data_IF_115205188200
#
_entry.id   IF_115205188200
#
_cell.length_a   1.000
_cell.length_b   1.000
_cell.length_c   1.000
_cell.angle_alpha   90.00
_cell.angle_beta   90.00
_cell.angle_gamma   90.00
#
_symmetry.space_group_name_H-M   'P 1'
#
loop_
_entity.id
_entity.type
_entity.pdbx_description
1 polymer ?
#
# COMPACT_ATOMS: atom_id res chain seq x y z
N UNK A 1 9.70 4.42 14.99
CA UNK A 1 11.44 4.14 16.12
C UNK A 1 10.72 3.24 17.13
N UNK A 2 9.23 3.43 17.45
CA UNK A 2 9.14 2.63 18.51
C UNK A 2 9.02 1.32 18.35
N UNK A 3 8.68 0.69 16.98
CA UNK A 3 8.23 -0.60 16.36
C UNK A 3 9.76 -1.14 16.01
N UNK A 4 11.03 -0.05 15.45
CA UNK A 4 11.77 -1.29 14.74
C UNK A 4 13.00 -0.70 15.24
N UNK A 5 13.33 0.25 16.41
CA UNK A 5 14.14 0.77 16.64
C UNK A 5 15.17 1.49 15.68
N UNK A 6 15.13 1.99 13.96
CA UNK A 6 16.09 2.29 13.55
C UNK A 6 15.55 4.04 13.61
N UNK A 7 16.06 4.87 12.77
CA UNK A 7 15.98 6.26 12.86
C UNK A 7 14.64 6.68 11.76
N UNK A 8 13.75 7.25 11.65
CA UNK A 8 12.81 7.72 11.00
C UNK A 8 12.96 9.15 10.45
N UNK A 9 12.64 9.40 9.11
CA UNK A 9 12.85 10.76 8.64
C UNK A 9 11.44 10.90 7.61
N UNK A 10 10.40 11.69 7.53
CA UNK A 10 9.41 11.84 6.60
C UNK A 10 9.83 13.10 5.50
N UNK A 11 9.65 12.21 3.85
CA UNK A 11 10.11 12.63 3.03
C UNK A 11 8.74 12.96 1.96
N UNK A 12 8.30 14.13 1.32
CA UNK A 12 7.12 14.15 0.30
C UNK A 12 7.69 14.05 -0.95
N UNK A 13 7.09 13.05 -1.72
CA UNK A 13 7.03 13.67 -3.29
C UNK A 13 6.90 15.17 -3.63
N UNK A 14 6.03 15.17 -3.18
CA UNK A 14 5.27 16.49 -3.60
C UNK A 14 4.50 17.39 -2.50
N UNK A 15 4.54 18.85 -2.79
CA UNK A 15 3.71 19.94 -2.14
C UNK A 15 4.37 20.24 -0.61
N UNK A 16 4.90 19.36 -0.40
CA UNK A 16 5.43 19.80 1.51
C UNK A 16 6.88 19.89 1.25
N UNK A 17 7.39 20.14 2.19
CA UNK A 17 8.80 20.18 3.25
C UNK A 17 9.13 19.09 3.93
N UNK A 18 10.12 18.76 4.32
CA UNK A 18 11.05 18.27 3.19
C UNK A 18 10.61 17.31 2.23
N UNK A 19 11.47 17.49 1.13
CA UNK A 19 11.39 16.88 -0.62
C UNK A 19 11.78 15.06 0.18
N UNK A 20 11.68 14.71 -1.08
CA UNK A 20 12.10 12.70 -0.82
C UNK A 20 13.40 13.16 -1.00
N UNK A 21 14.08 13.79 -2.22
CA UNK A 21 15.05 14.15 -2.80
C UNK A 21 16.14 14.13 -1.78
N UNK A 22 15.67 15.40 -0.93
CA UNK A 22 16.28 16.41 0.07
C UNK A 22 16.35 15.46 1.13
N UNK A 23 15.95 14.62 1.59
CA UNK A 23 15.80 13.43 2.57
C UNK A 23 16.66 12.03 2.69
N UNK A 24 16.62 12.13 1.14
CA UNK A 24 17.20 10.89 1.13
C UNK A 24 18.97 11.19 0.74
N UNK A 25 19.42 12.39 0.06
CA UNK A 25 20.81 13.15 0.16
C UNK A 25 21.33 12.78 0.66
N UNK A 26 21.30 12.73 2.24
CA UNK A 26 21.62 12.59 3.51
C UNK A 26 21.49 10.98 3.97
N UNK A 27 20.66 10.21 3.35
CA UNK A 27 20.72 9.00 3.74
C UNK A 27 20.49 7.99 2.42
N UNK A 28 21.72 8.26 2.13
CA UNK A 28 21.91 6.64 1.12
C UNK A 28 21.65 5.37 1.16
N UNK A 29 21.02 4.11 1.01
CA UNK A 29 20.94 2.89 1.20
C UNK A 29 19.80 2.77 2.31
N UNK A 30 19.10 3.94 2.37
CA UNK A 30 17.76 3.45 3.11
C UNK A 30 16.91 3.29 2.53
N UNK A 31 15.64 2.09 3.39
CA UNK A 31 14.51 1.98 2.84
C UNK A 31 13.32 2.38 3.13
N UNK A 32 13.01 3.64 1.93
CA UNK A 32 11.76 4.10 1.86
C UNK A 32 10.48 3.19 2.00
N UNK A 33 9.61 3.53 2.77
CA UNK A 33 8.22 3.06 2.65
C UNK A 33 6.98 3.79 1.82
N UNK A 34 6.87 3.76 0.41
CA UNK A 34 5.18 4.71 0.66
C UNK A 34 4.11 4.73 1.20
N UNK A 35 3.76 5.87 1.69
CA UNK A 35 2.61 6.11 2.63
C UNK A 35 1.75 6.34 1.50
N UNK A 36 1.56 5.24 0.66
CA UNK A 36 0.22 5.37 -0.42
C UNK A 36 -0.61 4.65 -0.38
N UNK A 37 -2.10 5.36 -0.74
CA UNK A 37 -3.13 4.15 -0.89
C UNK A 37 -3.79 3.94 -2.11
N UNK A 38 -3.63 4.21 -3.31
CA UNK A 38 -3.42 3.53 -4.23
C UNK A 38 -2.05 3.63 -5.13
N UNK A 39 -2.28 2.77 -6.13
CA UNK A 39 -0.78 2.19 -7.04
C UNK A 39 -0.78 3.11 -8.06
N UNK A 40 -1.24 3.50 -8.42
CA UNK A 40 -1.02 4.98 -9.44
C UNK A 40 0.66 5.49 -9.55
N UNK A 41 0.79 6.16 -10.66
CA UNK A 41 2.05 6.95 -10.87
C UNK A 41 3.32 7.15 -10.28
N UNK A 42 2.68 7.39 -8.79
CA UNK A 42 3.93 7.81 -7.86
C UNK A 42 4.72 6.54 -7.07
N UNK A 43 3.63 5.90 -7.05
CA UNK A 43 4.17 4.43 -6.30
C UNK A 43 5.25 4.01 -7.44
N UNK A 44 4.97 3.51 -8.45
CA UNK A 44 5.39 3.18 -9.80
C UNK A 44 6.72 3.33 -10.61
N UNK A 45 6.80 4.86 -10.52
CA UNK A 45 7.73 5.56 -11.10
C UNK A 45 8.07 6.52 -10.72
N UNK A 46 7.40 7.66 -9.94
CA UNK A 46 8.23 8.32 -9.26
C UNK A 46 9.08 8.54 -8.10
N UNK A 47 8.72 7.62 -7.22
CA UNK A 47 9.52 7.73 -5.93
C UNK A 47 10.54 6.37 -6.45
N UNK A 48 10.48 5.17 -7.26
CA UNK A 48 11.78 4.43 -7.91
C UNK A 48 12.94 5.20 -8.36
N UNK A 49 12.23 6.79 -9.32
CA UNK A 49 13.41 7.21 -9.80
C UNK A 49 13.61 8.36 -8.69
N UNK A 50 12.98 8.46 -7.99
CA UNK A 50 14.05 9.80 -6.83
C UNK A 50 14.76 9.05 -5.85
N UNK A 51 14.52 7.80 -5.64
CA UNK A 51 15.05 6.59 -4.96
C UNK A 51 16.40 6.14 -5.37
N UNK A 52 16.40 6.36 -6.68
CA UNK A 52 17.77 5.11 -7.69
C UNK A 52 18.95 5.26 -7.31
N UNK A 53 18.92 7.27 -7.65
CA UNK A 53 20.61 7.93 -7.27
C UNK A 53 21.07 7.54 -6.22
N UNK A 54 20.18 6.84 -4.81
CA UNK A 54 20.83 6.92 -3.52
C UNK A 54 20.88 5.50 -3.14
N UNK A 55 20.90 4.54 -4.24
CA UNK A 55 20.98 3.21 -3.83
C UNK A 55 19.87 2.58 -2.66
N UNK A 56 18.84 3.70 -2.79
CA UNK A 56 17.77 3.06 -1.56
C UNK A 56 16.43 2.23 -1.96
N UNK A 57 16.31 1.06 -1.32
CA UNK A 57 15.09 0.07 -1.21
C UNK A 57 14.01 0.49 -1.41
N UNK A 58 12.96 0.01 -2.16
CA UNK A 58 11.80 1.20 -1.81
C UNK A 58 10.90 -0.16 -2.08
N UNK A 59 9.96 0.04 -0.53
CA UNK A 59 9.22 -1.20 -0.50
C UNK A 59 7.80 -1.19 -1.14
N UNK A 60 6.66 -2.04 -1.15
CA UNK A 60 5.71 -1.89 -1.98
C UNK A 60 4.68 -0.74 -1.10
N UNK A 61 3.46 0.18 -1.57
CA UNK A 61 2.71 1.01 -0.74
C UNK A 61 2.01 -0.02 0.04
N UNK A 62 0.80 0.56 0.38
CA UNK A 62 -0.06 0.70 1.51
C UNK A 62 -1.60 0.22 0.99
N UNK A 63 -1.64 0.07 -0.43
CA UNK A 63 -3.17 0.25 -1.42
C UNK A 63 -3.45 -1.29 -1.49
N UNK A 64 -4.69 -1.65 -1.17
CA UNK A 64 -5.42 -2.48 -0.60
C UNK A 64 -4.86 -4.08 0.46
N UNK A 65 -4.27 -3.03 1.09
CA UNK A 65 -3.43 -3.98 2.69
C UNK A 65 -4.70 -4.40 3.40
N UNK A 66 -5.00 -5.28 4.34
CA UNK A 66 -5.82 -5.57 5.19
C UNK A 66 -6.04 -4.81 6.26
N UNK A 67 -4.77 -4.32 6.52
CA UNK A 67 -3.85 -3.87 7.98
C UNK A 67 -5.59 -1.87 7.44
N UNK A 68 -5.14 -1.75 6.24
CA UNK A 68 -5.42 -0.35 6.26
C UNK A 68 -6.95 -0.84 6.15
N UNK A 69 -7.96 -1.78 5.53
CA UNK A 69 -9.58 -1.69 6.07
C UNK A 69 -9.77 -1.73 6.96
N UNK A 70 -8.92 -2.43 7.92
CA UNK A 70 -9.80 -2.98 9.29
C UNK A 70 -8.80 -0.96 10.20
N UNK A 71 -8.29 -0.35 9.55
CA UNK A 71 -8.09 0.94 10.03
C UNK A 71 -8.93 1.51 9.41
N UNK A 72 -10.04 1.50 8.99
CA UNK A 72 -10.98 1.95 7.87
C UNK A 72 -12.18 1.77 9.02
N UNK A 73 -12.11 0.48 9.64
CA UNK A 73 -13.38 0.03 9.68
C UNK A 73 -13.26 0.62 11.19
N UNK A 74 -12.17 0.74 11.96
CA UNK A 74 -12.10 1.04 13.17
C UNK A 74 -12.47 2.54 13.72
N UNK A 75 -12.03 2.92 12.48
CA UNK A 75 -12.41 4.72 12.71
C UNK A 75 -13.60 5.06 12.22
N UNK A 76 -14.04 4.43 11.12
CA UNK A 76 -16.03 4.27 11.09
C UNK A 76 -16.99 3.91 12.06
N UNK A 77 -16.44 2.81 12.91
CA UNK A 77 -16.97 2.84 13.96
C UNK A 77 -16.93 3.51 15.33
N UNK A 78 -16.06 4.40 15.59
CA UNK A 78 -15.55 5.68 16.41
C UNK A 78 -16.76 6.42 15.90
N UNK A 79 -16.96 7.23 14.45
CA UNK A 79 -17.69 8.04 14.29
C UNK A 79 -18.88 7.45 14.21
N UNK A 80 -19.46 5.92 13.98
CA UNK A 80 -21.00 5.52 14.44
C UNK A 80 -21.16 5.67 15.51
N UNK A 81 -20.10 5.23 16.96
CA UNK A 81 -20.51 5.62 18.47
C UNK A 81 -20.72 6.80 18.71
N UNK A 82 -19.87 7.87 17.95
CA UNK A 82 -20.31 9.38 18.34
C UNK A 82 -21.36 10.11 17.65
N UNK A 83 -22.05 9.24 16.42
CA UNK A 83 -23.17 9.86 16.12
C UNK A 83 -24.51 8.91 16.41
N UNK A 84 -23.99 7.90 17.66
CA UNK A 84 -25.02 7.25 18.44
C UNK A 84 -25.64 6.06 18.01
N UNK A 85 -25.08 5.46 16.78
CA UNK A 85 -25.23 3.95 16.44
C UNK A 85 -24.61 3.46 14.89
N UNK A 86 -24.70 2.83 14.22
CA UNK A 86 -24.59 1.92 13.37
C UNK A 86 -25.15 2.56 11.90
N UNK A 87 -24.41 3.02 11.16
CA UNK A 87 -25.20 3.38 9.79
C UNK A 87 -25.71 2.06 9.07
N UNK A 88 -26.71 2.06 8.07
CA UNK A 88 -27.58 1.25 7.76
C UNK A 88 -26.74 1.53 5.61
N UNK A 89 -26.24 2.43 5.54
CA UNK A 89 -24.87 2.08 4.17
C UNK A 89 -23.58 2.82 4.46
N UNK A 90 -22.46 2.86 3.78
CA UNK A 90 -21.02 3.21 4.06
C UNK A 90 -20.24 3.90 2.58
N UNK A 91 -20.24 5.05 2.38
CA UNK A 91 -19.44 5.61 1.68
C UNK A 91 -17.56 5.54 1.84
N UNK A 92 -17.34 4.88 1.02
CA UNK A 92 -15.54 5.01 1.05
C UNK A 92 -14.95 6.15 0.37
N UNK A 93 -14.81 6.75 0.57
CA UNK A 93 -14.42 7.85 0.13
C UNK A 93 -13.17 7.92 0.08
N UNK A 94 -12.57 7.96 -1.48
CA UNK A 94 -10.93 8.12 -1.44
C UNK A 94 -10.70 9.54 -2.26
N UNK A 95 -9.32 9.60 -2.45
CA UNK A 95 -9.19 11.30 -2.91
C UNK A 95 -9.18 11.02 -4.34
N UNK A 96 -9.24 10.09 -5.36
CA UNK A 96 -9.94 10.17 -6.79
C UNK A 96 -8.42 10.31 -7.70
N UNK A 97 -8.27 9.64 -8.53
CA UNK A 97 -7.16 9.50 -9.69
C UNK A 97 -7.85 9.41 -10.97
N UNK A 98 -7.31 10.16 -12.21
CA UNK A 98 -7.79 9.81 -13.34
C UNK A 98 -6.56 8.89 -14.16
N UNK A 99 -5.73 8.35 -13.51
CA UNK A 99 -4.93 7.47 -13.59
C UNK A 99 -5.33 6.19 -13.61
N UNK A 100 -5.08 5.28 -14.40
CA UNK A 100 -5.11 3.97 -14.20
C UNK A 100 -4.73 2.90 -12.94
N UNK A 101 -4.85 2.33 -12.18
CA UNK A 101 -4.14 1.94 -11.11
C UNK A 101 -4.48 2.60 -9.67
N UNK A 102 -5.02 4.06 -10.13
CA UNK A 102 -4.62 5.12 -9.07
C UNK A 102 -6.20 4.53 -7.98
N UNK A 103 -7.06 4.25 -8.60
CA UNK A 103 -8.26 4.39 -7.24
C UNK A 103 -8.49 2.55 -6.63
N UNK A 104 -7.59 2.00 -6.93
CA UNK A 104 -7.55 0.40 -6.83
C UNK A 104 -7.47 0.17 -5.43
N UNK A 105 -6.57 0.77 -4.54
CA UNK A 105 -6.62 0.84 -3.43
C UNK A 105 -8.30 1.19 -2.86
N UNK A 106 -8.81 1.91 -2.91
CA UNK A 106 -9.98 2.30 -2.56
C UNK A 106 -11.07 1.28 -2.88
N UNK A 107 -10.99 1.26 -4.06
CA UNK A 107 -11.98 -0.36 -4.63
C UNK A 107 -11.73 -1.33 -3.57
N UNK A 108 -10.66 -1.60 -3.39
CA UNK A 108 -10.35 -2.66 -2.59
C UNK A 108 -10.63 -2.61 -1.29
N UNK A 109 -10.16 -1.46 -0.88
CA UNK A 109 -11.14 -1.10 0.49
C UNK A 109 -12.60 -1.64 0.75
N UNK A 110 -13.21 -1.00 -0.39
CA UNK A 110 -14.57 -1.13 -0.13
C UNK A 110 -14.52 -2.70 -0.55
N UNK A 111 -14.70 -3.44 -1.14
CA UNK A 111 -14.62 -4.83 -0.83
C UNK A 111 -14.38 -5.58 0.35
N UNK A 112 -13.12 -5.45 0.91
CA UNK A 112 -12.78 -5.55 2.43
C UNK A 112 -13.76 -5.35 3.40
N UNK A 113 -14.25 -4.10 3.56
CA UNK A 113 -15.25 -3.62 4.29
C UNK A 113 -16.65 -4.56 4.45
N UNK A 114 -16.94 -4.50 2.58
CA UNK A 114 -17.98 -5.28 2.55
C UNK A 114 -18.09 -6.32 3.07
N UNK A 115 -17.05 -7.23 2.85
CA UNK A 115 -16.57 -8.89 3.77
C UNK A 115 -17.33 -8.24 5.41
N UNK A 116 -16.77 -7.02 6.31
CA UNK A 116 -16.88 -6.57 7.85
C UNK A 116 -18.03 -5.98 7.98
N UNK A 117 -18.63 -5.90 7.20
CA UNK A 117 -19.76 -4.70 7.64
C UNK A 117 -21.17 -5.27 6.47
N UNK A 118 -22.70 -5.57 7.78
CA UNK A 118 -24.07 -6.53 6.89
C UNK A 118 -24.86 -5.00 6.25
N UNK A 119 -24.03 -4.62 5.50
CA UNK A 119 -24.50 -3.25 5.15
C UNK A 119 -24.06 -2.88 3.39
N UNK A 120 -24.47 -2.11 2.62
CA UNK A 120 -23.84 -1.84 1.43
C UNK A 120 -23.16 -0.84 1.34
N UNK A 121 -21.62 -1.40 0.78
CA UNK A 121 -20.89 -0.35 1.05
C UNK A 121 -20.21 -0.23 -0.14
N UNK A 122 -19.93 1.45 -1.04
CA UNK A 122 -20.08 1.74 -2.06
C UNK A 122 -18.84 2.78 -2.22
N UNK A 123 -18.30 2.92 -3.37
CA UNK A 123 -16.51 3.76 -3.70
C UNK A 123 -17.69 5.19 -4.41
N UNK A 124 -16.83 6.35 -3.62
CA UNK A 124 -16.71 7.95 -3.69
C UNK A 124 -15.37 8.44 -3.54
N UNK A 125 -15.23 9.70 -4.63
CA UNK A 125 -13.98 10.15 -5.29
C UNK A 125 -14.30 11.42 -4.90
N UNK A 126 -13.20 12.20 -4.23
CA UNK A 126 -13.09 13.84 -3.72
C UNK A 126 -12.69 14.86 -4.61
N UNK A 127 -11.89 13.89 -5.78
CA UNK A 127 -11.49 14.56 -7.19
C UNK A 127 -11.78 13.35 -8.58
N UNK A 128 -11.54 13.97 -9.34
CA UNK A 128 -11.04 13.29 -10.45
C UNK A 128 -11.64 12.20 -11.02
N UNK A 129 -12.66 11.58 -10.37
CA UNK A 129 -13.33 10.61 -10.59
C UNK A 129 -14.58 10.75 -10.01
N UNK A 130 -15.60 9.88 -10.30
CA UNK A 130 -17.56 9.71 -9.78
C UNK A 130 -17.74 8.44 -9.22
N UNK A 131 -18.49 8.18 -8.58
CA UNK A 131 -19.13 9.39 -8.29
C UNK A 131 -18.65 10.56 -7.42
N UNK A 132 -18.65 11.25 -6.99
CA UNK A 132 -18.71 12.60 -5.82
C UNK A 132 -19.45 11.94 -4.53
N UNK A 133 -18.44 12.24 -3.35
CA UNK A 133 -19.23 12.07 -2.02
C UNK A 133 -20.32 12.27 -2.01
N UNK A 134 -21.12 13.86 -2.19
CA UNK A 134 -22.46 14.15 -2.11
C UNK A 134 -23.53 13.29 -2.93
N UNK A 135 -23.02 12.98 -4.23
CA UNK A 135 -23.79 12.08 -4.88
C UNK A 135 -24.13 10.85 -4.39
N UNK A 136 -22.51 9.93 -4.49
CA UNK A 136 -23.06 9.06 -3.47
C UNK A 136 -23.83 8.47 -1.95
N UNK A 137 -23.69 9.80 -1.53
CA UNK A 137 -25.04 9.90 0.01
C UNK A 137 -26.29 9.89 -0.95
N UNK A 138 -26.35 11.15 -1.57
CA UNK A 138 -27.70 10.98 -1.99
C UNK A 138 -28.29 9.83 -2.76
N UNK A 139 -27.56 8.97 -3.44
CA UNK A 139 -27.58 8.05 -4.60
C UNK A 139 -28.44 6.84 -3.08
N UNK A 140 -27.77 7.02 -2.00
CA UNK A 140 -28.02 5.61 -0.94
C UNK A 140 -29.20 6.32 -0.41
N UNK A 141 -29.66 7.54 -0.01
CA UNK A 141 -30.78 8.12 0.37
C UNK A 141 -31.90 7.89 -0.76
N UNK A 142 -31.88 8.04 -2.18
CA UNK A 142 -32.88 7.45 -3.35
C UNK A 142 -32.73 6.17 -3.12
N UNK A 143 -32.51 5.17 -2.76
CA UNK A 143 -32.18 3.67 -2.51
C UNK A 143 -33.42 3.42 -0.89
N UNK A 144 -33.19 4.31 -0.28
CA UNK A 144 -34.07 4.46 0.96
C UNK A 144 -33.52 4.30 2.23
N UNK A 145 -32.20 4.05 2.24
CA UNK A 145 -30.87 4.13 3.25
C UNK A 145 -30.79 5.58 4.16
N UNK A 146 -30.90 5.09 5.31
CA UNK A 146 -31.48 6.74 6.29
C UNK A 146 -29.89 6.77 6.83
N UNK A 147 -29.31 6.18 7.03
CA UNK A 147 -28.10 6.54 8.27
C UNK A 147 -26.94 5.67 7.56
N UNK A 148 -26.58 7.07 6.13
CA UNK A 148 -25.29 6.77 5.55
C UNK A 148 -24.19 7.46 6.51
N UNK A 149 -22.98 6.37 6.80
CA UNK A 149 -21.97 6.91 6.73
C UNK A 149 -20.37 7.43 5.91
N UNK A 150 -19.66 7.82 6.41
CA UNK A 150 -18.64 7.90 5.23
C UNK A 150 -17.58 7.54 5.57
N UNK A 151 -16.43 6.83 5.38
CA UNK A 151 -15.11 6.24 5.94
C UNK A 151 -14.68 6.88 4.76
N UNK A 152 -13.59 7.60 5.69
CA UNK A 152 -12.39 8.33 4.98
C UNK A 152 -11.23 7.94 4.56
N UNK A 153 -11.00 7.39 3.36
CA UNK A 153 -9.81 6.80 2.70
C UNK A 153 -8.68 7.71 2.32
N UNK A 154 -8.17 8.22 3.39
CA UNK A 154 -7.25 9.26 3.31
C UNK A 154 -6.32 8.97 4.56
N UNK A 155 -4.72 9.26 4.33
CA UNK A 155 -3.91 9.06 5.37
C UNK A 155 -4.25 10.02 6.29
N UNK A 156 -4.07 11.55 6.22
CA UNK A 156 -4.47 12.78 6.77
C UNK A 156 -5.61 13.84 6.55
N UNK A 157 -5.30 14.33 7.58
CA UNK A 157 -6.62 15.68 7.78
C UNK A 157 -6.24 16.20 6.15
N UNK A 158 -6.89 17.32 5.63
CA UNK A 158 -6.51 18.58 4.60
C UNK A 158 -7.98 18.72 4.04
N UNK A 159 -7.81 19.11 2.52
CA UNK A 159 -9.00 19.81 2.28
C UNK A 159 -9.65 18.88 1.95
N UNK A 160 -9.71 17.51 1.77
CA UNK A 160 -10.47 16.61 1.19
C UNK A 160 -11.42 16.39 2.60
N UNK A 161 -10.91 16.12 3.61
CA UNK A 161 -11.19 15.74 4.92
C UNK A 161 -12.57 16.63 5.63
N UNK A 162 -12.03 17.68 5.54
CA UNK A 162 -12.50 18.97 5.40
C UNK A 162 -14.24 19.30 4.57
N UNK A 163 -13.73 18.60 3.39
CA UNK A 163 -15.30 18.46 2.06
C UNK A 163 -15.77 17.34 2.78
N UNK A 164 -15.29 16.45 3.06
CA UNK A 164 -16.12 15.33 3.55
C UNK A 164 -16.99 15.26 4.80
N UNK A 165 -16.42 16.10 5.55
CA UNK A 165 -17.06 16.70 6.68
C UNK A 165 -18.29 17.57 6.91
N UNK A 166 -18.34 17.90 5.26
CA UNK A 166 -19.34 19.07 4.87
C UNK A 166 -20.33 18.43 3.94
N UNK A 167 -20.45 17.21 3.84
CA UNK A 167 -21.46 16.48 2.67
C UNK A 167 -22.57 16.46 3.87
N UNK A 168 -23.52 17.08 2.69
CA UNK A 168 -24.88 17.20 3.66
C UNK A 168 -25.73 15.67 3.78
N UNK A 169 -26.67 15.22 4.48
CA UNK A 169 -27.36 14.22 4.85
C UNK A 169 -26.05 12.81 5.32
N UNK A 170 -25.26 13.39 5.32
CA UNK A 170 -24.58 12.18 6.39
C UNK A 170 -24.70 11.77 7.61
N UNK A 171 -24.83 10.53 8.00
CA UNK A 171 -25.28 10.18 9.26
C UNK A 171 -23.82 10.56 10.33
N UNK A 172 -22.27 9.72 10.16
CA UNK A 172 -21.47 9.98 10.32
C UNK A 172 -20.41 10.10 9.44
N UNK A 173 -18.80 10.64 9.39
CA UNK A 173 -18.07 10.80 9.06
C UNK A 173 -17.16 10.31 9.72
N UNK A 174 -16.01 9.32 8.98
CA UNK A 174 -15.09 8.63 9.93
C UNK A 174 -13.74 9.84 9.97
N UNK A 175 -12.95 9.73 10.76
CA UNK A 175 -11.49 10.93 10.47
C UNK A 175 -10.85 9.99 9.74
N UNK A 176 -9.50 10.53 9.22
CA UNK A 176 -9.07 10.02 8.12
C UNK A 176 -8.26 8.64 9.31
N UNK A 177 -7.83 7.68 8.57
CA UNK A 177 -6.06 6.85 9.28
C UNK A 177 -5.55 7.40 9.84
N UNK A 178 -4.94 8.24 9.97
CA UNK A 178 -3.78 9.29 10.32
C UNK A 178 -2.68 7.81 11.13
N UNK A 179 -2.49 8.61 12.52
CA UNK A 179 -1.67 7.93 13.62
C UNK A 179 -2.51 6.27 13.35
N UNK A 180 -2.70 5.62 12.95
CA UNK A 180 -3.69 4.29 13.05
C UNK A 180 -2.63 3.10 13.59
N UNK A 181 -2.56 2.41 14.56
CA UNK A 181 -1.68 1.54 15.42
C UNK A 181 -1.41 0.26 14.06
N UNK A 182 -2.81 -0.34 13.50
CA UNK A 182 -2.64 -1.17 12.56
C UNK A 182 -1.45 -0.70 11.07
N UNK A 183 -1.69 0.70 10.60
CA UNK A 183 -0.93 1.01 9.66
C UNK A 183 0.43 1.41 9.85
N UNK A 184 0.96 1.88 10.87
CA UNK A 184 2.31 1.71 11.47
C UNK A 184 2.85 0.60 11.48
N UNK A 185 1.71 -0.27 12.19
CA UNK A 185 2.76 -1.85 12.14
C UNK A 185 2.83 -2.69 10.75
N UNK A 186 1.94 -2.11 10.21
CA UNK A 186 2.24 -2.64 8.50
C UNK A 186 3.72 -1.99 7.68
N UNK A 187 3.44 -0.39 8.23
CA UNK A 187 4.77 0.17 7.67
C UNK A 187 6.11 -0.73 8.01
N UNK A 188 6.26 -0.80 9.63
CA UNK A 188 7.38 -1.78 9.99
C UNK A 188 7.67 -2.77 9.90
N UNK A 189 6.77 -3.59 9.33
CA UNK A 189 6.44 -4.93 8.81
C UNK A 189 7.15 -4.70 7.11
N UNK A 190 6.74 -3.56 6.53
CA UNK A 190 7.60 -3.66 5.29
C UNK A 190 8.98 -3.05 5.54
N UNK A 191 9.02 -2.48 6.20
CA UNK A 191 10.46 -1.58 6.67
C UNK A 191 11.37 -3.14 6.82
N UNK A 192 10.99 -3.91 7.67
CA UNK A 192 11.68 -5.02 8.24
C UNK A 192 12.25 -6.08 7.13
N UNK A 193 11.08 -6.25 6.13
CA UNK A 193 11.05 -6.96 5.00
C UNK A 193 12.25 -7.06 4.09
N UNK A 194 12.14 -5.40 3.62
CA UNK A 194 13.25 -5.07 2.71
C UNK A 194 14.78 -4.98 3.34
N UNK A 195 14.58 -5.10 5.08
CA UNK A 195 16.38 -5.17 5.32
C UNK A 195 17.02 -6.36 5.39
N UNK A 196 16.26 -7.83 4.95
CA UNK A 196 16.95 -9.01 5.09
C UNK A 196 17.46 -9.23 3.48
N UNK A 197 17.96 -9.48 3.55
CA UNK A 197 18.67 -9.76 1.69
C UNK A 197 18.16 -11.53 1.31
N UNK A 198 17.60 -11.13 0.32
CA UNK A 198 16.80 -12.13 -0.18
C UNK A 198 17.33 -13.25 -0.26
N UNK A 199 17.13 -14.55 0.89
CA UNK A 199 17.72 -15.89 1.15
C UNK A 199 17.58 -16.98 -0.28
N UNK A 200 16.38 -16.23 -0.98
CA UNK A 200 16.25 -17.07 -2.12
C UNK A 200 16.98 -17.17 -3.58
N UNK A 201 18.03 -16.48 -4.04
CA UNK A 201 19.50 -16.31 -4.70
C UNK A 201 20.39 -16.97 -4.56
N UNK A 202 20.73 -17.63 -3.28
CA UNK A 202 22.16 -18.56 -3.74
C UNK A 202 21.89 -19.91 -2.99
N UNK A 203 20.94 -20.81 -4.26
CA UNK A 203 21.03 -22.37 -4.06
C UNK A 203 21.49 -22.40 -5.75
N UNK A 204 22.61 -22.37 -6.75
CA UNK A 204 22.90 -22.53 -7.64
C UNK A 204 24.39 -22.84 -7.78
N UNK A 205 25.44 -23.69 -7.84
CA UNK A 205 26.48 -23.89 -8.76
C UNK A 205 27.97 -23.26 -7.99
N UNK A 206 28.32 -24.11 -7.00
CA UNK A 206 29.95 -24.47 -6.66
C UNK A 206 29.89 -26.24 -6.47
N UNK A 207 29.79 -26.90 -6.99
CA UNK A 207 30.81 -28.46 -6.36
C UNK A 207 31.13 -28.32 -7.71
N UNK A 208 32.67 -28.14 -7.35
CA UNK A 208 33.96 -28.38 -8.16
C UNK A 208 34.70 -29.39 -7.08
N UNK A 209 34.64 -30.71 -7.11
CA UNK A 209 35.84 -31.44 -6.13
C UNK A 209 36.42 -31.94 -7.43
N UNK A 210 37.72 -31.45 -7.45
CA UNK A 210 39.12 -32.42 -8.21
C UNK A 210 39.04 -33.79 -6.99
N UNK A 211 39.01 -34.77 -8.61
CA UNK A 211 40.54 -35.97 -8.32
C UNK A 211 40.43 -36.54 -9.66
N UNK A 212 41.73 -36.70 -9.87
CA UNK A 212 42.56 -37.91 -10.39
C UNK A 212 42.33 -38.51 -11.54
N UNK A 213 43.35 -38.34 -12.23
CA UNK A 213 44.47 -39.09 -12.75
C UNK A 213 45.09 -38.92 -14.44
N UNK A 214 46.70 -39.16 -13.56
CA UNK A 214 47.55 -39.08 -14.42
C UNK A 214 48.42 -40.14 -14.62
N UNK A 215 48.35 -41.18 -15.55
CA UNK A 215 49.86 -42.07 -15.63
C UNK A 215 49.57 -42.58 -17.35
N UNK A 216 50.71 -42.36 -17.99
CA UNK A 216 50.60 -42.17 -19.44
C UNK A 216 51.52 -43.80 -19.73
N UNK A 217 51.61 -43.90 -21.24
CA UNK A 217 51.24 -44.86 -22.02
C UNK A 217 52.17 -46.10 -22.53
N UNK A 218 51.43 -47.53 -23.26
CA UNK A 218 51.97 -48.31 -23.88
C UNK A 218 50.77 -49.14 -24.76
N UNK A 219 50.57 -49.27 -26.10
CA UNK A 219 51.59 -50.31 -26.49
C UNK A 219 50.75 -51.45 -27.18
N UNK A 220 50.60 -51.17 -28.44
CA UNK A 220 49.97 -51.91 -29.84
C UNK A 220 48.87 -52.78 -29.64
N UNK A 221 48.05 -53.05 -30.75
CA UNK A 221 47.81 -53.79 -31.92
C UNK A 221 46.72 -54.95 -31.73
N UNK A 222 45.86 -54.75 -33.07
CA UNK A 222 45.01 -55.96 -33.25
C UNK A 222 43.24 -54.79 -33.10
N UNK A 223 42.88 -55.46 -34.48
CA UNK A 223 42.73 -56.15 -35.54
C UNK A 223 40.97 -56.28 -35.93
N UNK A 224 40.68 -56.60 -36.69
CA UNK A 224 39.47 -57.14 -37.28
C UNK A 224 37.87 -56.73 -36.56
N UNK A 225 36.63 -56.81 -37.17
CA UNK A 225 36.05 -57.01 -38.76
C UNK A 225 34.23 -57.07 -38.05
N UNK A 226 33.70 -56.69 -38.88
CA UNK A 226 32.35 -57.20 -39.31
C UNK A 226 31.87 -56.98 -38.16
N UNK A 227 30.00 -56.27 -38.12
CA UNK A 227 29.15 -56.20 -39.25
C UNK A 227 28.61 -55.37 -39.26
#
# INVERSE_FOLDING_TARGET
RRLTGAPVAVGHLDHQTPSLAHVLADRPGAVVVPLLLGDGYHRTVDIPAVARPFDCAVTPGLSGEHAVALALHDRLRAAERAAGGPADAVVVAGAGSSRPGGNDGTLRAVEQLAVLLPVPVIAAYCSASAPGPAEAVALLHGHGFRRVAVATHLLAPGRFTRALAAVPGTWAVAEPIGDHARVAGLVATRYAAAGRPDRTAKADGTAGTDSTAKADPSGSVGGRAAA
#
